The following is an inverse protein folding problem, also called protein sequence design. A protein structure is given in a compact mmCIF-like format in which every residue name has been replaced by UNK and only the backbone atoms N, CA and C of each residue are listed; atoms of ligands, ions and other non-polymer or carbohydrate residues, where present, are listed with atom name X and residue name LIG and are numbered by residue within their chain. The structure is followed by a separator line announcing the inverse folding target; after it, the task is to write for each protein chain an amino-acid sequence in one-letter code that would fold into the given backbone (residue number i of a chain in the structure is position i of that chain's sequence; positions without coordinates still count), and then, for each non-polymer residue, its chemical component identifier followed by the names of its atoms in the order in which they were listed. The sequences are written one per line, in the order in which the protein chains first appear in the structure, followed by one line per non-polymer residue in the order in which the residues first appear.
data_IF_811296381049
#
_entry.id   IF_811296381049
#
_cell.length_a   1.000
_cell.length_b   1.000
_cell.length_c   1.000
_cell.angle_alpha   90.00
_cell.angle_beta   90.00
_cell.angle_gamma   90.00
#
_symmetry.space_group_name_H-M   'P 1'
#
loop_
_entity.id
_entity.type
_entity.pdbx_description
1 polymer ?
#
# COMPACT_ATOMS: atom_id res chain seq x y z
N UNK A 1 3.39 -19.92 23.65
CA UNK A 1 1.80 -18.37 24.06
C UNK A 1 1.64 -17.88 22.65
N UNK A 2 0.53 -18.58 22.78
CA UNK A 2 -0.06 -18.16 21.09
C UNK A 2 -1.56 -17.10 21.35
N UNK A 3 -2.14 -16.08 20.74
CA UNK A 3 -3.03 -15.70 20.74
C UNK A 3 -2.99 -14.24 20.55
N UNK A 4 -3.53 -13.80 19.39
CA UNK A 4 -4.63 -13.16 18.33
C UNK A 4 -4.49 -13.17 17.05
N UNK A 5 -5.39 -13.54 16.20
CA UNK A 5 -5.60 -13.64 14.80
C UNK A 5 -7.14 -13.68 14.74
N UNK A 6 -7.98 -12.70 14.05
CA UNK A 6 -9.19 -12.77 13.27
C UNK A 6 -10.05 -12.15 14.16
N UNK A 7 -11.38 -11.60 12.83
CA UNK A 7 -12.50 -10.98 13.37
C UNK A 7 -13.12 -9.71 12.97
N UNK A 8 -13.53 -9.25 12.02
CA UNK A 8 -14.69 -10.18 11.53
C UNK A 8 -15.49 -9.18 9.72
N UNK A 9 -15.63 -10.45 9.04
CA UNK A 9 -16.52 -9.98 7.68
C UNK A 9 -18.08 -10.64 8.56
N UNK A 10 -18.69 -9.47 7.93
CA UNK A 10 -20.16 -9.73 7.22
C UNK A 10 -21.23 -9.30 8.24
N UNK A 11 -21.90 -8.54 7.63
CA UNK A 11 -23.35 -8.43 7.47
C UNK A 11 -23.96 -7.85 6.27
N UNK A 12 -25.13 -8.42 6.07
CA UNK A 12 -26.28 -8.23 4.32
C UNK A 12 -26.81 -7.21 4.46
N UNK A 13 -27.16 -6.55 3.18
CA UNK A 13 -28.53 -6.73 2.47
C UNK A 13 -28.74 -6.71 1.13
N UNK A 14 -29.76 -7.05 0.87
CA UNK A 14 -29.93 -7.36 -0.45
C UNK A 14 -31.01 -7.15 -1.08
N UNK A 15 -31.10 -6.39 -2.39
CA UNK A 15 -32.17 -6.13 -3.22
C UNK A 15 -32.00 -6.39 -5.09
N UNK A 16 -32.17 -7.68 -5.22
CA UNK A 16 -32.33 -8.50 -6.39
C UNK A 16 -33.96 -8.49 -7.14
N UNK A 17 -34.12 -7.62 -7.90
CA UNK A 17 -35.39 -8.04 -8.85
C UNK A 17 -35.08 -8.13 -10.21
N UNK A 18 -35.25 -9.31 -10.66
CA UNK A 18 -35.65 -9.96 -12.06
C UNK A 18 -36.06 -9.39 -12.88
N UNK A 19 -35.65 -9.85 -14.21
CA UNK A 19 -36.20 -9.95 -15.39
C UNK A 19 -35.58 -10.39 -16.75
N UNK A 20 -35.95 -11.90 -16.70
CA UNK A 20 -35.25 -12.56 -17.57
C UNK A 20 -35.87 -12.01 -19.29
N UNK A 21 -35.20 -12.37 -20.39
CA UNK A 21 -35.44 -12.22 -21.83
C UNK A 21 -34.49 -12.60 -22.74
N UNK A 22 -34.38 -13.68 -23.18
CA UNK A 22 -34.03 -14.16 -24.83
C UNK A 22 -32.52 -13.69 -25.17
N UNK A 23 -32.14 -14.52 -25.51
CA UNK A 23 -30.67 -15.18 -26.30
C UNK A 23 -30.81 -14.39 -27.52
N UNK A 24 -29.55 -13.68 -28.08
CA UNK A 24 -29.09 -13.55 -29.68
C UNK A 24 -27.88 -12.84 -29.69
N UNK A 25 -27.18 -14.12 -30.27
CA UNK A 25 -25.60 -13.88 -30.64
C UNK A 25 -25.17 -12.59 -31.90
N UNK A 26 -24.46 -11.77 -31.31
CA UNK A 26 -24.25 -10.81 -32.72
C UNK A 26 -23.49 -11.39 -33.42
N UNK A 27 -23.56 -10.85 -34.66
CA UNK A 27 -22.18 -11.55 -35.77
C UNK A 27 -21.38 -10.65 -36.08
N UNK A 28 -20.01 -11.01 -36.64
CA UNK A 28 -18.94 -11.11 -36.89
C UNK A 28 -18.56 -9.60 -37.49
N UNK A 29 -17.31 -9.03 -36.67
CA UNK A 29 -17.29 -7.16 -36.92
C UNK A 29 -16.70 -6.80 -38.47
N UNK A 30 -17.81 -5.85 -38.94
CA UNK A 30 -17.33 -5.43 -39.97
C UNK A 30 -16.40 -4.02 -40.04
N UNK A 31 -15.28 -3.71 -40.81
CA UNK A 31 -14.63 -3.02 -40.97
C UNK A 31 -14.88 -1.24 -41.06
N UNK A 32 -15.35 -0.08 -39.74
CA UNK A 32 -15.15 1.05 -39.51
C UNK A 32 -14.82 1.78 -38.53
N UNK A 33 -13.12 1.17 -38.50
CA UNK A 33 -12.82 1.91 -37.11
C UNK A 33 -11.62 2.77 -37.22
N UNK A 34 -11.59 3.71 -37.98
CA UNK A 34 -10.73 5.00 -38.55
C UNK A 34 -11.44 5.87 -38.28
N UNK A 35 -12.88 6.60 -38.06
CA UNK A 35 -13.10 7.46 -37.89
C UNK A 35 -13.73 7.95 -36.36
N UNK A 36 -14.15 6.89 -35.49
CA UNK A 36 -13.96 6.87 -34.53
C UNK A 36 -13.76 7.50 -33.59
N UNK A 37 -12.17 7.18 -33.76
CA UNK A 37 -10.84 7.33 -32.90
C UNK A 37 -9.86 8.59 -32.73
N UNK A 38 -10.48 10.29 -34.12
CA UNK A 38 -10.37 10.75 -34.43
C UNK A 38 -10.84 11.91 -32.95
N UNK A 39 -12.37 11.60 -33.14
CA UNK A 39 -12.97 12.23 -31.84
C UNK A 39 -12.75 12.36 -30.57
N UNK A 40 -12.06 10.99 -30.32
CA UNK A 40 -11.84 10.86 -28.46
C UNK A 40 -10.53 11.61 -28.55
N UNK A 41 -9.28 11.59 -29.49
CA UNK A 41 -8.31 12.45 -28.98
C UNK A 41 -8.70 13.92 -29.05
N UNK A 42 -9.26 14.57 -29.99
CA UNK A 42 -9.68 15.83 -30.03
C UNK A 42 -10.16 16.75 -28.74
N UNK A 43 -11.27 15.58 -28.20
CA UNK A 43 -11.83 15.83 -27.09
C UNK A 43 -11.10 16.20 -25.80
N UNK A 44 -9.93 15.17 -25.69
CA UNK A 44 -9.11 15.71 -24.37
C UNK A 44 -8.08 16.88 -24.70
N UNK A 45 -7.92 17.37 -25.93
CA UNK A 45 -7.59 19.00 -26.00
C UNK A 45 -8.52 20.35 -25.35
N UNK A 46 -9.38 19.77 -25.56
CA UNK A 46 -10.84 20.81 -24.69
C UNK A 46 -10.84 21.25 -23.35
N UNK A 47 -10.78 20.60 -22.46
CA UNK A 47 -10.29 20.88 -21.52
C UNK A 47 -8.68 21.18 -20.74
N UNK A 48 -8.24 21.58 -21.23
CA UNK A 48 -6.83 22.19 -20.78
C UNK A 48 -7.05 22.94 -19.15
N UNK A 49 -7.21 22.71 -18.36
CA UNK A 49 -6.88 23.23 -16.82
C UNK A 49 -5.64 24.36 -17.30
N UNK A 50 -5.49 25.44 -17.54
CA UNK A 50 -4.48 26.04 -17.79
C UNK A 50 -4.30 26.52 -15.97
N UNK A 51 -2.98 25.16 -15.51
CA UNK A 51 -1.87 25.38 -14.41
C UNK A 51 -1.43 27.20 -14.78
N UNK A 52 -1.43 27.92 -13.26
CA UNK A 52 -1.24 29.09 -13.51
C UNK A 52 0.33 28.75 -12.67
N UNK A 53 1.55 28.55 -13.75
CA UNK A 53 2.74 28.21 -13.00
C UNK A 53 3.62 29.99 -12.44
N UNK A 54 2.44 29.51 -11.44
CA UNK A 54 2.89 31.22 -10.46
C UNK A 54 2.60 30.28 -9.03
N UNK A 55 3.65 31.42 -8.25
CA UNK A 55 3.12 30.81 -6.51
C UNK A 55 4.25 30.39 -6.14
N UNK A 56 4.65 30.58 -5.11
CA UNK A 56 5.91 30.08 -4.00
C UNK A 56 6.48 28.55 -4.34
N UNK A 57 5.86 27.92 -4.78
CA UNK A 57 6.01 26.01 -5.02
C UNK A 57 6.98 26.44 -6.42
N UNK A 58 6.38 27.19 -7.48
CA UNK A 58 7.45 27.64 -8.56
C UNK A 58 8.24 28.26 -8.68
N UNK A 59 8.67 28.33 -7.46
CA UNK A 59 10.29 28.99 -7.13
C UNK A 59 11.04 27.57 -7.52
N UNK A 60 11.49 27.42 -8.84
CA UNK A 60 12.42 26.35 -8.84
C UNK A 60 13.73 26.50 -8.18
N UNK A 61 14.55 27.63 -8.00
CA UNK A 61 15.73 28.10 -7.58
C UNK A 61 16.22 28.65 -6.45
N UNK A 62 14.77 28.00 -5.48
CA UNK A 62 14.52 27.94 -3.84
C UNK A 62 14.42 26.90 -3.70
N UNK A 63 14.18 25.66 -3.93
CA UNK A 63 14.10 24.15 -3.47
C UNK A 63 15.64 24.13 -2.51
N UNK A 64 15.08 23.65 -1.72
CA UNK A 64 15.81 23.42 -0.41
C UNK A 64 15.51 24.61 0.87
N UNK A 65 15.69 25.81 0.12
CA UNK A 65 15.07 27.15 1.05
C UNK A 65 13.25 27.30 1.52
N UNK A 66 12.69 26.73 0.24
CA UNK A 66 11.12 26.83 0.92
C UNK A 66 10.74 26.21 2.35
N UNK A 67 9.59 27.24 2.56
CA UNK A 67 9.20 26.52 4.20
C UNK A 67 7.87 25.89 3.83
N UNK A 68 7.94 24.90 3.10
CA UNK A 68 7.22 23.42 2.62
C UNK A 68 7.07 23.07 4.32
N UNK A 69 5.65 22.26 4.62
CA UNK A 69 5.59 21.61 5.41
C UNK A 69 4.23 22.84 7.04
N UNK A 70 4.15 23.28 6.36
CA UNK A 70 3.47 24.25 7.06
C UNK A 70 2.64 24.08 7.42
N UNK A 71 1.79 24.41 9.28
CA UNK A 71 0.32 24.28 9.25
C UNK A 71 0.19 23.71 10.34
N UNK A 72 -0.95 23.32 11.31
CA UNK A 72 -0.93 22.69 12.06
C UNK A 72 -0.39 21.41 12.62
N UNK A 73 0.81 21.36 13.43
CA UNK A 73 0.87 19.96 13.62
C UNK A 73 1.67 20.00 14.89
N UNK A 74 0.93 19.30 15.93
CA UNK A 74 1.60 19.10 17.26
C UNK A 74 2.72 18.68 17.89
N UNK A 75 3.69 17.97 16.53
CA UNK A 75 4.79 17.22 16.93
C UNK A 75 6.04 18.29 16.43
N UNK A 76 7.35 18.58 17.39
CA UNK A 76 8.48 19.28 17.43
C UNK A 76 9.44 18.23 16.31
N UNK A 77 9.85 18.94 15.46
CA UNK A 77 11.17 17.99 14.53
C UNK A 77 11.69 16.70 15.72
N UNK A 78 12.34 17.31 16.67
CA UNK A 78 13.06 16.10 17.59
C UNK A 78 11.91 15.16 18.47
N UNK A 79 10.60 15.68 18.65
CA UNK A 79 9.11 14.59 18.78
C UNK A 79 9.04 13.95 17.53
N UNK A 80 9.72 13.98 16.10
CA UNK A 80 9.22 13.57 14.94
C UNK A 80 9.68 12.22 14.89
N UNK A 81 11.28 12.74 14.82
CA UNK A 81 12.35 12.11 15.05
C UNK A 81 12.35 10.99 15.88
N UNK A 82 12.31 11.07 17.15
CA UNK A 82 12.02 10.00 17.89
C UNK A 82 10.69 9.47 17.69
N UNK A 83 9.95 9.57 17.45
CA UNK A 83 8.63 8.69 16.95
C UNK A 83 9.04 7.70 15.61
N UNK A 84 9.78 8.54 14.53
CA UNK A 84 10.47 7.52 13.24
C UNK A 84 11.12 6.67 14.09
N UNK A 85 11.87 7.06 14.99
CA UNK A 85 13.37 6.06 15.19
C UNK A 85 12.75 4.86 16.02
N UNK A 86 11.36 4.98 16.63
CA UNK A 86 10.46 4.00 17.59
C UNK A 86 10.09 3.36 16.02
N UNK A 87 9.08 3.81 15.25
CA UNK A 87 8.68 2.54 14.73
C UNK A 87 9.63 2.29 13.36
N UNK A 88 10.62 2.93 13.10
CA UNK A 88 11.85 2.55 12.13
C UNK A 88 12.79 0.87 12.70
N UNK A 89 12.55 0.81 14.12
CA UNK A 89 12.84 -0.27 14.74
C UNK A 89 11.87 -1.52 15.22
N UNK A 90 11.03 -0.96 14.86
CA UNK A 90 9.65 -2.42 15.17
C UNK A 90 9.45 -2.44 13.49
N UNK A 91 10.02 -1.59 12.25
CA UNK A 91 10.03 -2.02 11.25
C UNK A 91 10.95 -2.85 11.03
N UNK A 92 12.38 -3.09 11.42
CA UNK A 92 13.72 -3.53 11.15
C UNK A 92 13.75 -4.95 12.32
N UNK A 93 12.76 -4.92 13.11
CA UNK A 93 12.20 -6.51 14.12
C UNK A 93 11.64 -7.06 12.68
N UNK A 94 10.56 -6.81 12.21
CA UNK A 94 9.86 -7.70 11.52
C UNK A 94 10.22 -7.89 10.42
N UNK A 95 10.64 -6.85 9.47
CA UNK A 95 11.20 -7.40 7.74
C UNK A 95 12.91 -7.33 8.29
N UNK A 96 12.97 -8.24 7.20
CA UNK A 96 14.37 -8.51 6.14
C UNK A 96 14.81 -7.53 5.95
N UNK A 97 15.80 -7.04 6.04
CA UNK A 97 16.84 -5.94 5.67
C UNK A 97 18.11 -6.66 4.78
N UNK A 98 17.97 -5.93 3.56
CA UNK A 98 18.87 -6.41 2.79
C UNK A 98 20.19 -5.58 3.14
N UNK A 99 21.18 -6.36 3.56
CA UNK A 99 22.44 -5.78 3.90
C UNK A 99 23.50 -5.99 3.25
N UNK A 100 23.20 -5.93 1.71
CA UNK A 100 24.30 -6.35 0.66
C UNK A 100 24.87 -4.70 0.28
N UNK A 101 26.19 -4.85 0.92
CA UNK A 101 26.72 -3.10 0.77
C UNK A 101 26.34 -2.46 -0.72
N UNK A 102 26.45 -3.34 -2.07
CA UNK A 102 26.38 -2.53 -3.31
C UNK A 102 24.58 -2.14 -3.57
N UNK A 103 24.00 -3.28 -3.34
CA UNK A 103 22.89 -2.06 -3.15
C UNK A 103 22.57 -0.95 -2.12
N UNK A 104 22.49 -1.42 -0.76
CA UNK A 104 22.18 -0.54 0.48
C UNK A 104 23.23 0.71 -0.22
N UNK A 105 24.70 0.80 -0.43
CA UNK A 105 24.89 1.95 -0.88
C UNK A 105 24.75 2.65 -2.20
N UNK A 106 24.31 2.27 -3.35
CA UNK A 106 23.33 2.44 -4.54
C UNK A 106 21.97 3.22 -4.05
N UNK A 107 21.53 2.34 -3.33
CA UNK A 107 20.05 2.99 -3.04
C UNK A 107 19.99 4.09 -2.46
N UNK A 108 20.95 3.68 -1.31
CA UNK A 108 21.47 5.40 -0.52
C UNK A 108 21.67 6.22 -1.00
N UNK A 109 22.49 6.54 -2.58
CA UNK A 109 23.14 7.26 -3.13
C UNK A 109 22.02 8.00 -3.93
N UNK A 110 21.44 7.36 -4.25
CA UNK A 110 20.17 7.77 -5.01
C UNK A 110 18.94 8.73 -4.49
N UNK A 111 19.00 8.33 -3.23
CA UNK A 111 17.73 8.65 -2.27
C UNK A 111 18.56 10.46 -1.82
N UNK A 112 20.05 9.98 -1.01
CA UNK A 112 20.27 10.99 -0.84
C UNK A 112 20.52 11.93 -1.76
N UNK A 113 20.95 11.68 -3.08
CA UNK A 113 20.61 12.76 -3.93
C UNK A 113 19.53 13.45 -3.96
N UNK A 114 18.61 13.17 -3.91
CA UNK A 114 17.29 13.30 -3.79
C UNK A 114 16.68 14.23 -2.85
N UNK A 115 17.44 13.80 -1.32
CA UNK A 115 16.95 14.29 -0.51
C UNK A 115 17.90 16.20 -0.83
N UNK A 116 18.94 16.18 -0.96
CA UNK A 116 19.75 17.12 -1.09
C UNK A 116 19.37 18.09 -1.93
N UNK A 117 18.43 17.89 -2.94
CA UNK A 117 17.78 18.60 -3.91
C UNK A 117 16.36 18.60 -3.28
N UNK A 118 16.22 18.84 -2.38
CA UNK A 118 14.85 18.93 -1.80
C UNK A 118 14.44 19.97 -0.52
N UNK A 119 13.26 19.72 0.05
CA UNK A 119 13.34 20.64 1.39
C UNK A 119 13.73 20.61 2.06
N UNK A 120 13.63 19.01 2.61
CA UNK A 120 14.39 18.30 3.74
C UNK A 120 14.86 18.48 4.52
N UNK A 121 14.14 18.88 6.19
CA UNK A 121 14.91 19.85 7.28
C UNK A 121 15.22 18.18 8.29
N UNK A 122 15.15 16.83 8.07
CA UNK A 122 15.58 16.00 8.80
C UNK A 122 16.64 15.27 8.23
N UNK A 123 17.72 13.99 8.55
CA UNK A 123 18.11 13.73 7.99
C UNK A 123 17.37 12.35 7.71
N UNK A 124 17.69 11.87 6.52
CA UNK A 124 17.39 10.50 5.84
C UNK A 124 17.86 8.83 6.37
N UNK A 125 17.23 7.95 6.92
CA UNK A 125 18.01 6.79 7.12
C UNK A 125 17.48 5.75 5.73
N UNK A 126 18.18 5.18 4.68
CA UNK A 126 17.29 5.00 3.80
C UNK A 126 17.98 3.53 3.79
N UNK A 127 16.94 2.09 3.59
CA UNK A 127 17.01 0.88 4.10
C UNK A 127 15.94 0.37 2.73
N UNK A 128 16.96 -1.17 2.20
CA UNK A 128 15.90 -1.87 1.46
C UNK A 128 15.16 -3.04 1.84
N UNK A 129 14.29 -3.42 2.11
CA UNK A 129 13.67 -4.58 2.45
C UNK A 129 13.42 -5.28 1.50
N UNK A 130 13.70 -6.95 1.99
CA UNK A 130 13.16 -7.85 1.03
C UNK A 130 12.30 -8.38 1.29
N UNK A 131 11.40 -8.05 -0.18
CA UNK A 131 9.79 -8.55 0.06
C UNK A 131 9.57 -8.43 -1.64
N UNK A 132 8.88 -9.04 -1.94
CA UNK A 132 8.41 -8.88 -3.12
C UNK A 132 7.34 -8.30 -3.65
N UNK A 133 6.82 -6.87 -2.40
CA UNK A 133 5.96 -6.36 -2.52
C UNK A 133 6.32 -5.04 -3.54
N UNK A 134 5.41 -4.36 -4.06
CA UNK A 134 6.20 -3.19 -5.08
C UNK A 134 5.36 -2.24 -4.17
N UNK A 135 6.27 -1.49 -3.00
CA UNK A 135 6.23 -0.94 -2.25
C UNK A 135 7.46 -0.02 -1.88
N UNK A 136 7.36 1.26 -1.20
CA UNK A 136 8.07 2.31 -0.81
C UNK A 136 7.50 3.26 0.66
N UNK A 137 7.79 3.12 1.38
CA UNK A 137 7.43 4.31 2.43
C UNK A 137 7.84 5.28 3.07
N UNK A 138 7.80 6.39 3.77
CA UNK A 138 9.15 7.24 4.95
C UNK A 138 8.00 6.89 5.60
N UNK A 139 8.62 7.19 7.18
CA UNK A 139 8.23 7.73 8.35
C UNK A 139 8.52 8.60 9.14
N UNK A 140 7.83 9.26 10.13
CA UNK A 140 7.87 10.45 10.35
C UNK A 140 9.70 10.75 10.56
N UNK A 141 10.27 11.69 10.28
CA UNK A 141 11.32 12.01 10.67
C UNK A 141 12.91 11.29 9.93
N UNK A 142 12.26 11.18 8.73
CA UNK A 142 13.23 10.98 7.92
C UNK A 142 13.51 8.96 7.72
N UNK A 143 12.98 8.28 8.10
CA UNK A 143 13.55 7.06 8.04
C UNK A 143 12.52 6.07 6.43
N UNK A 144 13.30 5.98 5.87
CA UNK A 144 12.86 5.44 4.37
C UNK A 144 12.92 4.44 4.19
N UNK A 145 12.14 3.45 3.75
CA UNK A 145 12.39 2.00 3.40
C UNK A 145 11.75 2.02 1.77
N UNK A 146 11.88 1.11 1.28
CA UNK A 146 12.34 0.23 -0.26
C UNK A 146 12.06 -0.95 -0.32
N UNK A 147 11.27 -1.15 -0.81
CA UNK A 147 11.09 -3.17 -1.32
C UNK A 147 11.92 -3.51 -2.62
N UNK A 148 12.19 -4.78 -2.24
CA UNK A 148 12.87 -5.20 -3.70
C UNK A 148 12.19 -5.44 -4.64
N UNK A 149 10.94 -5.77 -4.52
CA UNK A 149 9.80 -5.79 -5.41
C UNK A 149 9.90 -4.39 -6.08
N UNK A 150 10.01 -3.62 -5.47
CA UNK A 150 9.65 -1.81 -6.43
C UNK A 150 10.78 -2.08 -7.22
N UNK A 151 11.82 -2.20 -6.96
CA UNK A 151 13.37 -2.15 -7.86
C UNK A 151 13.06 -3.21 -8.94
N UNK A 152 12.80 -4.08 -8.83
CA UNK A 152 12.39 -5.65 -10.13
C UNK A 152 11.59 -5.28 -10.40
N UNK A 153 10.53 -4.27 -10.56
CA UNK A 153 9.08 -4.27 -11.40
C UNK A 153 9.28 -2.45 -11.91
N UNK A 154 10.19 -1.69 -11.34
CA UNK A 154 10.38 -0.63 -12.34
C UNK A 154 11.67 -0.68 -13.36
N UNK A 155 11.10 -0.22 -14.32
CA UNK A 155 11.96 -0.77 -15.91
C UNK A 155 13.61 0.45 -16.10
N UNK A 156 13.03 1.54 -15.17
CA UNK A 156 14.43 2.58 -14.98
C UNK A 156 14.88 2.79 -13.88
N UNK A 157 16.09 3.36 -13.77
CA UNK A 157 16.48 4.68 -12.60
C UNK A 157 15.32 5.83 -12.17
N UNK A 158 15.38 6.55 -13.04
CA UNK A 158 14.02 7.52 -12.88
C UNK A 158 12.97 7.26 -12.38
N UNK A 159 12.34 6.52 -12.59
CA UNK A 159 11.32 5.59 -12.44
C UNK A 159 11.43 5.25 -10.63
N UNK A 160 12.39 4.47 -10.60
CA UNK A 160 12.61 4.33 -8.84
C UNK A 160 12.59 5.79 -8.26
N UNK A 161 13.50 6.71 -8.54
CA UNK A 161 13.64 7.85 -8.23
C UNK A 161 12.46 8.67 -8.33
N UNK A 162 11.17 8.44 -8.92
CA UNK A 162 9.71 9.44 -8.92
C UNK A 162 9.40 8.62 -7.32
N UNK A 163 9.44 6.96 -7.43
CA UNK A 163 8.61 6.63 -5.89
C UNK A 163 9.73 7.41 -5.08
N UNK A 164 10.74 7.40 -5.07
CA UNK A 164 11.43 7.54 -3.97
C UNK A 164 11.13 9.55 -3.74
N UNK A 165 11.09 10.22 -4.73
CA UNK A 165 10.94 11.23 -4.60
C UNK A 165 9.34 12.11 -3.86
N UNK A 166 8.37 11.24 -4.67
CA UNK A 166 6.89 11.20 -3.58
C UNK A 166 7.21 11.07 -2.39
N UNK A 167 8.29 9.88 -1.37
CA UNK A 167 7.94 9.85 -0.54
C UNK A 167 8.65 10.94 0.60
N UNK A 168 9.98 10.89 -0.21
CA UNK A 168 10.42 12.24 0.55
C UNK A 168 9.50 13.62 0.80
N UNK A 169 9.03 14.13 -0.60
CA UNK A 169 7.89 14.70 -0.77
C UNK A 169 7.13 14.81 0.58
N UNK A 170 6.42 13.68 1.25
CA UNK A 170 5.79 13.33 2.27
C UNK A 170 6.62 13.65 3.88
N UNK A 171 7.82 13.48 4.04
CA UNK A 171 8.47 13.72 5.13
C UNK A 171 8.55 15.28 4.91
N UNK A 172 8.85 16.17 3.74
CA UNK A 172 9.48 17.38 3.52
C UNK A 172 8.25 17.92 4.33
N UNK A 173 6.79 17.91 3.50
CA UNK A 173 5.68 18.42 4.01
C UNK A 173 5.21 17.56 5.05
N UNK A 174 5.77 17.09 6.21
CA UNK A 174 5.39 16.23 7.66
C UNK A 174 3.79 16.09 7.39
N UNK A 175 3.76 15.17 6.34
CA UNK A 175 2.30 14.37 6.26
C UNK A 175 1.69 13.85 7.47
N UNK A 176 3.02 12.49 7.71
CA UNK A 176 2.61 11.75 8.59
C UNK A 176 2.45 12.23 9.91
N UNK A 177 2.85 13.15 10.33
CA UNK A 177 2.52 13.94 11.61
C UNK A 177 1.37 14.83 12.00
N UNK A 178 1.05 15.61 10.64
CA UNK A 178 -0.26 16.29 10.31
C UNK A 178 -1.18 15.21 10.36
N UNK A 179 -1.26 14.39 9.94
CA UNK A 179 -2.28 13.54 9.53
C UNK A 179 -3.10 12.49 11.14
N UNK A 180 -1.33 12.39 12.08
CA UNK A 180 -1.55 12.15 13.31
C UNK A 180 -2.20 13.15 13.91
N UNK A 181 -1.94 14.64 13.92
CA UNK A 181 -2.15 15.71 14.39
C UNK A 181 -3.79 15.96 14.32
N UNK A 182 -4.30 15.64 13.13
CA UNK A 182 -6.11 15.79 12.34
C UNK A 182 -6.39 14.34 13.29
N UNK A 183 -5.63 13.45 13.42
CA UNK A 183 -6.75 12.09 14.08
C UNK A 183 -6.75 12.48 15.72
N UNK A 184 -5.94 13.17 16.46
CA UNK A 184 -6.24 13.15 17.47
C UNK A 184 -6.88 14.69 18.06
N UNK A 185 -6.78 15.42 17.10
CA UNK A 185 -8.32 16.42 16.94
C UNK A 185 -9.80 15.94 16.39
N UNK A 186 -9.97 15.53 16.05
CA UNK A 186 -10.67 14.79 15.18
C UNK A 186 -11.17 13.38 16.73
N UNK A 187 -10.53 12.60 17.32
CA UNK A 187 -10.42 12.13 18.97
C UNK A 187 -10.64 12.95 19.51
N UNK A 188 -10.28 14.56 20.10
CA UNK A 188 -10.64 15.68 21.11
C UNK A 188 -12.26 15.80 20.61
N UNK A 189 -12.54 16.07 19.75
CA UNK A 189 -13.89 16.77 19.25
C UNK A 189 -14.76 15.51 19.05
N UNK A 190 -14.88 14.04 18.84
CA UNK A 190 -15.51 13.64 19.49
C UNK A 190 -15.76 13.19 21.18
N UNK A 191 -15.31 13.83 22.13
CA UNK A 191 -15.37 13.91 23.01
C UNK A 191 -16.62 14.21 23.72
N UNK A 192 -16.87 15.43 23.07
CA UNK A 192 -18.69 15.72 23.52
C UNK A 192 -20.00 14.77 23.00
N UNK A 193 -19.23 14.20 21.63
CA UNK A 193 -20.57 13.73 21.36
C UNK A 193 -20.49 12.01 22.43
N UNK A 194 -19.63 11.30 22.84
CA UNK A 194 -19.33 10.02 23.37
C UNK A 194 -19.83 10.63 24.91
N UNK A 195 -19.68 11.64 25.39
CA UNK A 195 -20.42 11.96 26.81
C UNK A 195 -21.48 12.06 26.25
N UNK A 196 -22.23 12.91 25.47
CA UNK A 196 -23.99 12.66 25.15
C UNK A 196 -24.58 11.59 24.95
N UNK A 197 -24.04 10.75 24.05
CA UNK A 197 -24.47 9.37 23.54
C UNK A 197 -24.34 8.22 24.57
N UNK A 198 -24.27 8.67 26.23
CA UNK A 198 -24.54 7.39 27.21
C UNK A 198 -23.00 7.38 27.28
N UNK A 199 -22.05 7.49 27.44
CA UNK A 199 -20.86 6.44 27.89
C UNK A 199 -20.03 7.14 29.02
N UNK A 200 -20.51 8.65 29.12
CA UNK A 200 -20.04 9.36 30.22
C UNK A 200 -18.87 9.41 30.46
N UNK A 201 -18.36 10.04 31.33
CA UNK A 201 -16.75 10.25 31.59
C UNK A 201 -15.46 8.66 31.77
N UNK A 202 -16.66 7.59 31.96
CA UNK A 202 -15.97 6.54 32.26
C UNK A 202 -15.93 5.90 31.09
N UNK A 203 -16.59 5.59 29.67
CA UNK A 203 -16.03 5.53 28.59
C UNK A 203 -15.05 5.87 28.21
N UNK A 204 -14.70 7.21 28.41
CA UNK A 204 -14.09 8.25 28.00
C UNK A 204 -12.64 7.55 28.80
N UNK A 205 -12.32 7.39 29.82
CA UNK A 205 -11.12 6.68 30.77
C UNK A 205 -10.84 5.31 30.21
N UNK A 206 -11.88 4.24 29.97
CA UNK A 206 -10.96 2.78 29.36
C UNK A 206 -10.55 3.47 27.71
N UNK A 207 -11.49 4.60 26.92
CA UNK A 207 -10.88 4.65 25.75
C UNK A 207 -9.41 5.39 25.81
N UNK A 208 -9.15 6.30 26.38
CA UNK A 208 -7.95 6.81 26.87
C UNK A 208 -6.45 6.14 27.21
N UNK A 209 -7.04 4.72 27.82
CA UNK A 209 -6.44 3.92 28.34
C UNK A 209 -5.54 2.96 27.02
N UNK A 210 -6.55 2.91 25.98
CA UNK A 210 -6.00 2.24 24.96
C UNK A 210 -5.48 3.03 23.80
N UNK A 211 -5.28 4.20 24.09
CA UNK A 211 -4.76 4.91 22.98
C UNK A 211 -3.12 5.13 22.21
N UNK A 212 -2.60 4.25 23.43
CA UNK A 212 -1.25 4.50 23.32
C UNK A 212 -0.55 3.18 22.11
N UNK A 213 -1.72 3.14 21.60
CA UNK A 213 -1.48 2.00 20.32
C UNK A 213 -1.18 3.43 19.06
N UNK A 214 0.66 3.02 18.85
CA UNK A 214 0.61 3.98 17.52
C UNK A 214 -0.22 3.72 16.34
N UNK A 215 -0.73 4.53 16.13
CA UNK A 215 -2.25 4.79 15.09
C UNK A 215 -1.41 4.13 13.79
N UNK A 216 -1.52 2.86 12.87
CA UNK A 216 -1.55 2.80 11.70
C UNK A 216 -2.27 3.76 10.76
N UNK A 217 -2.87 5.05 11.24
CA UNK A 217 -3.28 5.88 10.47
C UNK A 217 -2.50 7.15 9.85
N UNK A 218 -1.35 6.87 10.33
CA UNK A 218 -0.03 7.79 9.48
C UNK A 218 -0.09 7.85 7.94
N UNK A 219 -0.36 6.36 7.66
CA UNK A 219 -0.09 5.51 6.48
C UNK A 219 -1.06 6.13 5.15
N UNK A 220 -2.68 6.53 5.48
CA UNK A 220 -3.18 7.30 4.54
C UNK A 220 -3.63 8.82 4.76
N UNK A 221 -3.07 9.23 3.39
CA UNK A 221 -3.41 10.53 3.33
C UNK A 221 -4.41 11.15 2.70
N UNK A 222 -4.60 12.38 2.97
CA UNK A 222 -5.43 13.42 2.24
C UNK A 222 -5.25 13.35 1.23
N UNK A 223 -6.21 13.65 -0.18
CA UNK A 223 -5.78 13.97 -1.30
C UNK A 223 -5.49 15.31 -1.93
N UNK A 224 -5.22 16.08 -0.63
CA UNK A 224 -4.43 17.55 -0.70
C UNK A 224 -2.94 17.07 -0.69
N UNK A 225 -2.93 16.22 0.53
CA UNK A 225 -1.40 15.77 0.86
C UNK A 225 -1.02 15.12 -0.46
N UNK A 226 -1.54 14.09 -1.15
CA UNK A 226 -1.19 13.34 -2.01
C UNK A 226 -0.85 14.65 -2.95
N UNK A 227 -1.94 15.42 -3.17
CA UNK A 227 -1.16 16.39 -4.51
C UNK A 227 0.35 17.44 -4.34
N UNK A 228 0.09 17.89 -2.72
CA UNK A 228 1.49 18.59 -2.66
C UNK A 228 2.40 17.90 -3.06
N UNK A 229 2.55 16.52 -2.05
CA UNK A 229 3.28 15.13 -2.25
C UNK A 229 4.14 15.15 -4.17
N UNK A 230 2.66 15.02 -4.77
CA UNK A 230 3.12 14.96 -6.84
C UNK A 230 3.60 16.15 -6.57
N UNK A 231 3.65 17.43 -6.36
CA UNK A 231 4.02 18.60 -6.84
C UNK A 231 5.76 18.69 -6.30
N UNK A 232 6.12 18.35 -4.81
CA UNK A 232 7.45 18.71 -4.65
C UNK A 232 7.83 17.29 -4.93
N UNK A 233 7.53 16.37 -5.18
CA UNK A 233 8.62 15.14 -5.78
C UNK A 233 8.64 15.09 -7.30
N UNK A 234 7.58 15.97 -7.93
CA UNK A 234 8.09 16.16 -9.11
C UNK A 234 9.09 17.32 -9.44
N UNK A 235 8.96 18.29 -8.73
CA UNK A 235 10.53 19.13 -8.59
C UNK A 235 11.55 18.25 -8.16
N UNK A 236 11.78 18.26 -6.92
CA UNK A 236 12.55 17.32 -6.55
C UNK A 236 13.43 16.24 -7.41
N UNK A 237 12.40 15.45 -8.30
CA UNK A 237 12.76 14.77 -9.58
C UNK A 237 13.62 15.48 -10.52
N UNK A 238 12.90 16.54 -11.05
CA UNK A 238 13.52 17.30 -11.87
C UNK A 238 14.98 18.06 -11.48
N UNK A 239 14.81 18.40 -9.78
CA UNK A 239 15.62 19.32 -9.72
C UNK A 239 17.30 18.33 -9.90
N UNK A 240 17.12 16.87 -9.39
CA UNK A 240 18.23 15.62 -9.07
C UNK A 240 18.30 15.58 -11.02
N UNK A 241 17.65 16.10 -11.84
CA UNK A 241 17.77 15.69 -13.42
C UNK A 241 17.52 14.30 -14.21
N UNK A 242 16.45 13.86 -13.10
CA UNK A 242 15.75 12.49 -13.65
C UNK A 242 14.77 13.29 -14.33
N UNK A 243 14.38 12.14 -15.17
CA UNK A 243 13.27 12.43 -16.32
C UNK A 243 11.65 12.95 -15.37
N UNK A 244 11.08 13.92 -15.45
CA UNK A 244 10.03 14.58 -14.70
C UNK A 244 8.52 13.33 -15.39
N UNK A 245 8.94 12.91 -16.30
CA UNK A 245 7.57 12.21 -17.09
C UNK A 245 7.58 10.54 -16.48
N UNK A 246 8.87 10.17 -15.72
CA UNK A 246 8.85 8.69 -15.24
C UNK A 246 7.95 8.37 -14.27
N UNK A 247 7.56 9.74 -13.18
CA UNK A 247 6.22 9.97 -12.36
C UNK A 247 5.25 9.53 -13.39
N UNK A 248 4.71 9.72 -14.28
CA UNK A 248 3.42 9.03 -14.76
C UNK A 248 3.81 7.68 -15.43
N UNK A 249 4.96 7.04 -15.93
CA UNK A 249 5.04 6.10 -16.11
C UNK A 249 5.01 5.36 -14.93
N UNK A 250 5.04 5.56 -13.61
CA UNK A 250 5.33 4.89 -12.17
C UNK A 250 3.88 4.21 -12.31
N UNK A 251 2.81 5.71 -12.69
CA UNK A 251 1.51 5.76 -12.33
C UNK A 251 0.65 4.35 -13.60
N UNK A 252 1.05 5.20 -14.66
CA UNK A 252 0.41 3.84 -15.45
C UNK A 252 0.66 2.58 -15.29
N UNK A 253 2.15 2.12 -15.62
CA UNK A 253 2.72 1.03 -14.85
C UNK A 253 2.09 0.39 -13.60
N UNK A 254 1.73 0.92 -12.53
CA UNK A 254 1.26 0.25 -11.58
C UNK A 254 -0.48 0.38 -11.74
N UNK A 255 -1.06 1.06 -12.47
CA UNK A 255 -2.41 0.70 -13.00
C UNK A 255 -2.54 -0.10 -13.91
N UNK A 256 -1.66 -0.47 -14.80
CA UNK A 256 -1.96 -1.68 -15.25
C UNK A 256 -1.45 -3.14 -14.76
N UNK A 257 -1.01 -2.93 -13.82
CA UNK A 257 -0.66 -4.21 -13.06
C UNK A 257 -1.88 -4.53 -12.50
N UNK A 258 -2.81 -3.54 -11.28
CA UNK A 258 -3.92 -3.67 -10.74
C UNK A 258 -4.86 -4.20 -12.08
N UNK A 259 -4.68 -4.06 -13.07
CA UNK A 259 -6.24 -4.42 -14.04
C UNK A 259 -5.60 -5.40 -14.20
N UNK A 260 -4.47 -6.40 -14.74
CA UNK A 260 -4.28 -7.65 -14.92
C UNK A 260 -4.20 -8.64 -13.47
N UNK A 261 -4.12 -7.96 -12.37
CA UNK A 261 -4.73 -9.28 -11.24
C UNK A 261 -5.44 -8.31 -10.11
N UNK A 262 -6.33 -8.12 -9.74
CA UNK A 262 -7.30 -7.45 -9.10
C UNK A 262 -7.06 -7.92 -7.73
N UNK A 263 -6.58 -7.24 -7.07
CA UNK A 263 -6.05 -7.32 -5.63
C UNK A 263 -4.74 -7.18 -5.56
N UNK A 264 -4.02 -6.96 -6.40
CA UNK A 264 -2.54 -6.82 -6.55
C UNK A 264 -2.03 -5.37 -6.40
N UNK A 265 -2.80 -4.57 -5.81
CA UNK A 265 -3.01 -3.21 -5.56
C UNK A 265 -1.51 -3.14 -4.69
N UNK A 266 -0.43 -2.61 -5.45
CA UNK A 266 0.93 -2.24 -4.92
C UNK A 266 0.51 -1.36 -3.42
N UNK A 267 1.15 -2.06 -2.19
CA UNK A 267 1.45 -1.52 -1.41
C UNK A 267 1.16 -0.09 -1.23
N UNK A 268 2.13 0.98 -2.19
CA UNK A 268 2.21 1.88 -2.55
C UNK A 268 0.97 2.59 -2.69
N UNK A 269 0.12 2.17 -3.58
CA UNK A 269 -1.35 2.43 -4.10
C UNK A 269 -2.55 2.22 -2.78
N UNK A 270 -2.02 0.96 -2.01
CA UNK A 270 -3.11 1.14 -1.23
C UNK A 270 -3.13 2.40 0.11
N UNK A 271 -1.58 3.02 0.56
CA UNK A 271 -1.37 4.29 1.24
C UNK A 271 -1.66 5.04 0.00
N UNK A 272 -1.24 5.27 -0.90
CA UNK A 272 -1.64 6.67 -1.77
C UNK A 272 -2.63 6.05 -3.49
N UNK A 273 -3.62 5.98 -2.99
CA UNK A 273 -4.77 5.70 -3.89
C UNK A 273 -4.60 6.29 -5.41
N UNK A 274 -4.32 5.94 -6.58
CA UNK A 274 -4.49 6.66 -7.61
C UNK A 274 -5.49 7.01 -8.29
N UNK A 275 -5.19 8.89 -8.85
CA UNK A 275 -6.71 9.40 -8.84
C UNK A 275 -6.59 9.65 -10.05
N UNK A 276 -7.39 9.39 -11.26
CA UNK A 276 -7.41 9.73 -12.63
C UNK A 276 -6.53 11.14 -12.99
N UNK A 277 -7.14 11.90 -12.13
CA UNK A 277 -6.64 13.20 -12.02
C UNK A 277 -5.58 13.60 -11.64
N UNK A 278 -4.11 12.90 -10.80
CA UNK A 278 -2.97 13.13 -10.95
C UNK A 278 -2.32 12.83 -11.63
N UNK A 279 -2.38 11.70 -12.26
CA UNK A 279 -1.39 11.96 -13.67
C UNK A 279 -1.96 12.97 -14.54
N UNK A 280 -2.80 13.46 -14.64
CA UNK A 280 -3.22 15.34 -15.75
C UNK A 280 -2.43 16.01 -15.42
N UNK A 281 -2.90 15.82 -13.65
CA UNK A 281 -2.28 17.07 -12.74
C UNK A 281 -0.74 17.28 -13.30
N UNK A 282 0.11 15.93 -12.90
CA UNK A 282 1.62 15.77 -13.25
C UNK A 282 1.70 16.02 -14.71
N UNK A 283 1.27 15.77 -15.93
CA UNK A 283 1.41 15.89 -16.87
C UNK A 283 1.22 17.93 -17.09
N UNK A 284 0.33 18.51 -16.50
CA UNK A 284 0.50 19.73 -16.40
C UNK A 284 1.31 20.67 -16.11
N UNK A 285 1.79 19.90 -14.88
CA UNK A 285 2.84 20.69 -14.06
C UNK A 285 3.99 20.71 -14.90
N UNK A 286 4.36 19.57 -15.57
CA UNK A 286 5.50 19.49 -16.45
C UNK A 286 5.67 20.53 -17.47
N UNK A 287 4.67 21.19 -18.24
CA UNK A 287 4.82 22.24 -18.54
C UNK A 287 5.30 23.38 -17.92
N UNK A 288 4.84 23.58 -16.41
CA UNK A 288 6.25 24.32 -15.71
C UNK A 288 7.22 24.39 -15.61
N UNK A 289 7.77 23.08 -15.61
CA UNK A 289 9.20 23.00 -15.29
C UNK A 289 10.06 23.44 -16.34
N UNK A 290 11.21 24.39 -16.10
CA UNK A 290 12.03 24.78 -17.24
C UNK A 290 12.95 23.18 -17.92
N UNK A 291 12.94 23.42 -19.38
CA UNK A 291 13.57 22.43 -19.79
C UNK A 291 15.21 22.41 -19.57
N UNK A 292 15.49 21.04 -19.23
CA UNK A 292 16.89 20.52 -19.22
C UNK A 292 17.31 19.96 -20.52
N UNK A 293 18.59 20.35 -20.79
CA UNK A 293 19.19 19.47 -22.25
C UNK A 293 18.72 17.91 -22.56
N UNK A 294 19.34 17.60 -21.37
CA UNK A 294 19.43 15.95 -20.95
C UNK A 294 18.57 15.82 -19.44
N UNK A 295 17.55 14.46 -19.58
CA UNK A 295 17.55 13.96 -18.51
C UNK A 295 18.38 12.58 -18.26
N UNK A 296 18.50 12.07 -16.96
CA UNK A 296 18.66 10.67 -16.63
C UNK A 296 17.61 10.19 -16.47
N UNK A 297 17.36 9.20 -17.39
CA UNK A 297 16.27 7.67 -17.49
C UNK A 297 16.69 6.96 -16.43
N UNK A 298 18.18 6.30 -16.74
CA UNK A 298 18.20 5.04 -16.72
C UNK A 298 20.22 5.23 -16.53
N UNK A 299 20.58 4.76 -15.79
CA UNK A 299 22.16 3.88 -15.40
C UNK A 299 22.71 2.35 -15.62
N UNK A 300 24.25 2.19 -16.02
CA UNK A 300 24.49 1.07 -16.18
C UNK A 300 24.65 0.66 -14.70
N UNK A 301 24.83 0.92 -13.53
CA UNK A 301 24.70 0.55 -12.32
C UNK A 301 23.14 0.00 -11.86
N UNK A 302 21.95 0.79 -12.33
CA UNK A 302 20.57 0.66 -11.52
C UNK A 302 20.75 -0.80 -12.31
N UNK A 303 21.20 -1.35 -13.78
CA UNK A 303 21.06 -2.55 -14.37
C UNK A 303 22.01 -3.71 -13.57
N UNK A 304 22.85 -3.31 -13.10
CA UNK A 304 23.57 -4.38 -12.22
C UNK A 304 23.08 -4.47 -10.62
N UNK A 305 22.97 -3.34 -10.04
CA UNK A 305 22.19 -3.70 -8.58
C UNK A 305 20.68 -4.14 -9.38
N UNK A 306 19.69 -4.36 -9.83
CA UNK A 306 18.75 -4.75 -10.49
C UNK A 306 18.74 -6.44 -10.75
N UNK A 307 19.90 -6.70 -11.38
CA UNK A 307 20.74 -8.32 -11.85
C UNK A 307 20.73 -8.88 -10.46
N UNK A 308 21.79 -7.91 -9.46
CA UNK A 308 22.56 -8.56 -8.20
C UNK A 308 21.54 -8.52 -6.61
N UNK A 309 20.02 -8.06 -7.32
CA UNK A 309 18.50 -8.23 -6.55
C UNK A 309 18.02 -9.34 -7.02
N UNK A 310 18.22 -9.93 -7.94
CA UNK A 310 17.52 -10.91 -8.38
C UNK A 310 18.20 -12.17 -8.22
N UNK A 311 19.52 -12.02 -8.66
CA UNK A 311 20.55 -13.59 -7.57
C UNK A 311 20.09 -13.07 -6.30
N UNK A 312 20.28 -12.20 -5.19
CA UNK A 312 19.75 -12.71 -3.96
C UNK A 312 18.48 -12.73 -3.94
N UNK A 313 17.36 -12.58 -4.54
CA UNK A 313 16.42 -13.04 -3.98
C UNK A 313 16.10 -14.76 -4.22
N UNK A 314 16.79 -15.46 -5.18
CA UNK A 314 16.61 -16.34 -5.47
C UNK A 314 17.89 -17.40 -4.78
N UNK A 315 18.59 -16.70 -4.33
CA UNK A 315 19.49 -17.54 -3.06
C UNK A 315 18.23 -17.14 -2.02
N UNK A 316 17.82 -15.95 -1.62
CA UNK A 316 16.86 -16.32 -0.56
C UNK A 316 15.86 -17.04 -0.50
N UNK A 317 15.24 -17.49 -1.66
CA UNK A 317 13.73 -18.41 -2.34
C UNK A 317 14.63 -19.74 -1.93
N UNK A 318 15.58 -19.86 -2.21
CA UNK A 318 16.14 -21.21 -2.24
C UNK A 318 16.65 -21.53 -0.71
N UNK A 319 17.04 -20.74 0.10
CA UNK A 319 17.24 -20.69 1.75
C UNK A 319 16.22 -21.14 2.34
N UNK A 320 14.77 -20.21 1.77
CA UNK A 320 14.08 -20.42 2.65
C UNK A 320 13.10 -21.74 2.41
N UNK A 321 13.14 -22.40 0.98
CA UNK A 321 12.50 -23.55 0.88
C UNK A 321 13.50 -24.44 1.76
N UNK A 322 14.73 -24.35 1.59
CA UNK A 322 15.44 -25.57 2.70
C UNK A 322 15.24 -25.03 4.44
N UNK A 323 14.90 -24.33 4.55
CA UNK A 323 14.66 -24.30 5.88
C UNK A 323 12.82 -24.67 6.23
N UNK A 324 11.93 -24.39 5.08
CA UNK A 324 10.92 -25.09 4.76
C UNK A 324 10.23 -26.54 4.85
N UNK A 325 11.23 -27.16 4.14
CA UNK A 325 11.81 -28.24 4.00
C UNK A 325 12.21 -29.40 5.28
N UNK A 326 13.38 -28.44 6.05
CA UNK A 326 13.93 -28.96 7.42
C UNK A 326 13.36 -28.70 8.50
N UNK A 327 11.84 -27.92 8.48
CA UNK A 327 11.37 -27.81 9.63
C UNK A 327 10.53 -28.63 9.95
N UNK A 328 10.69 -28.99 11.77
CA UNK A 328 9.36 -30.52 12.03
C UNK A 328 8.10 -29.74 11.87
N UNK A 329 7.39 -30.48 10.72
CA UNK A 329 6.38 -30.84 10.59
C UNK A 329 4.96 -31.51 11.69
N UNK A 330 4.24 -30.86 12.42
CA UNK A 330 3.53 -31.71 13.07
C UNK A 330 2.73 -33.02 12.54
N UNK A 331 3.65 -34.68 13.03
CA UNK A 331 2.51 -35.74 12.41
C UNK A 331 0.96 -35.27 13.04
N UNK A 332 0.06 -35.13 12.30
CA UNK A 332 -1.61 -35.65 12.89
C UNK A 332 -1.50 -36.44 12.80
N UNK A 333 -1.51 -37.28 13.66
CA UNK A 333 -1.48 -39.05 13.83
C UNK A 333 -3.02 -38.91 13.08
N UNK A 334 -3.13 -39.78 12.56
CA UNK A 334 -4.51 -39.77 11.89
C UNK A 334 -4.58 -41.31 12.51
N UNK A 335 -6.00 -41.94 12.93
CA UNK A 335 -6.28 -43.18 13.58
C UNK A 335 -6.16 -43.97 12.81
N UNK A 336 -5.61 -45.35 13.14
CA UNK A 336 -5.59 -45.82 12.87
C UNK A 336 -6.97 -46.71 11.96
N UNK A 337 -6.80 -46.54 10.37
CA UNK A 337 -7.81 -47.78 9.98
C UNK A 337 -7.36 -48.40 9.77
N UNK A 338 -7.73 -49.87 10.77
CA UNK A 338 -7.51 -51.18 10.65
C UNK A 338 -8.87 -51.28 9.99
N UNK A 339 -8.39 -51.65 8.35
CA UNK A 339 -8.81 -52.36 7.72
C UNK A 339 -8.50 -54.16 8.25
N UNK A 340 -10.39 -54.33 8.91
CA UNK A 340 -10.61 -56.09 8.95
C UNK A 340 -10.53 -56.98 7.91
N UNK A 341 -9.97 -57.20 7.60
CA UNK A 341 -9.29 -59.11 7.10
C UNK A 341 -10.71 -60.00 7.27
N UNK A 342 -11.91 -59.97 5.83
CA UNK A 342 -12.77 -61.20 6.01
C UNK A 342 -12.86 -62.43 6.84
N UNK A 343 -13.86 -62.07 7.58
CA UNK A 343 -14.77 -63.14 8.05
C UNK A 343 -15.95 -63.31 8.05
N UNK A 344 -16.95 -64.70 7.34
CA UNK A 344 -17.89 -64.45 6.94
C UNK A 344 -19.20 -64.69 8.35
N UNK A 345 -20.38 -64.54 7.84
CA UNK A 345 -21.31 -64.65 8.96
C UNK A 345 -22.17 -63.48 9.23
N UNK A 346 -23.41 -63.04 8.63
CA UNK A 346 -25.05 -63.22 9.37
C UNK A 346 -25.27 -62.06 9.56
N UNK A 347 -26.51 -61.45 8.81
CA UNK A 347 -27.54 -60.69 9.37
C UNK A 347 -27.23 -59.52 9.72
N UNK A 348 -28.64 -59.06 9.10
CA UNK A 348 -28.77 -57.33 9.22
C UNK A 348 -29.43 -56.30 10.97
N UNK A 349 -29.12 -55.88 11.49
CA UNK A 349 -30.29 -54.79 12.18
C UNK A 349 -29.69 -53.48 12.27
N UNK A 350 -30.40 -52.76 12.09
CA UNK A 350 -30.46 -50.98 12.28
C UNK A 350 -30.38 -50.64 14.11
N UNK A 351 -29.49 -50.60 14.69
CA UNK A 351 -29.77 -49.79 15.76
C UNK A 351 -29.62 -48.27 16.55
N UNK A 352 -31.06 -47.64 16.30
CA UNK A 352 -31.73 -47.01 16.76
C UNK A 352 -31.79 -46.67 18.19
N UNK A 353 -31.45 -45.79 18.86
CA UNK A 353 -31.04 -45.35 20.19
C UNK A 353 -32.56 -45.53 20.66
N UNK A 354 -32.70 -46.77 22.15
CA UNK A 354 -33.83 -47.30 22.99
C UNK A 354 -34.61 -45.80 23.44
N UNK A 355 -36.14 -45.69 23.30
CA UNK A 355 -37.04 -45.24 23.89
C UNK A 355 -37.98 -45.75 24.19
N UNK A 356 -38.51 -45.20 25.46
CA UNK A 356 -39.32 -45.95 26.73
C UNK A 356 -40.94 -45.28 26.65
N UNK A 357 -41.52 -46.45 25.85
CA UNK A 357 -42.80 -46.04 25.29
C UNK A 357 -43.44 -46.79 26.87
N UNK A 358 -44.47 -45.73 27.58
CA UNK A 358 -45.61 -45.40 28.82
C UNK A 358 -46.65 -46.59 28.31
N UNK A 359 -47.08 -47.45 28.86
CA UNK A 359 -48.33 -48.63 28.43
C UNK A 359 -49.45 -48.35 28.39
N UNK A 360 -50.14 -47.75 27.35
CA UNK A 360 -51.42 -47.56 26.87
C UNK A 360 -52.67 -49.25 26.88
N UNK A 361 -53.26 -49.64 27.81
CA UNK A 361 -54.31 -50.44 27.45
C UNK A 361 -55.12 -50.84 28.26
N UNK A 362 -56.20 -50.24 28.64
CA UNK A 362 -57.69 -50.85 29.63
C UNK A 362 -57.85 -51.51 29.15
N UNK A 363 -58.56 -52.68 29.14
CA UNK A 363 -60.02 -53.44 28.61
C UNK A 363 -60.98 -53.33 29.36
N UNK A 364 -62.11 -53.26 28.68
CA UNK A 364 -62.92 -53.15 29.43
C UNK A 364 -63.87 -53.22 27.39
N UNK A 365 -64.97 -54.69 26.78
CA UNK A 365 -65.73 -55.47 26.63
C UNK A 365 -66.62 -54.01 26.03
N UNK A 366 -67.50 -54.33 25.12
CA UNK A 366 -67.66 -55.69 24.34
C UNK A 366 -67.57 -55.10 22.21
#
# INVERSE_FOLDING_TARGET
MAHFVLICLFLCSCAAKDNAGSTDVPPAPSNSNKETQKSDLDNVQKNKVSISCKGEYFNFDEIGARDVGQGLNFYSIEKEIALGSQMAKEVEEYAKIIDDPVISEYVNRVGQNLVRNSDAKVPFTIKMIDSPEINAFALPGGFFFINSGLVLNVDNESEMASVMAHEIAHVTSRHGVKQATRGQIANLASIPLMIMTGGGWAGYAIYQGASLAIPMTFLKFSRNFETEADWLGLQYLWATGYDPSSMVDVFEKLAALEKRKKGTLAKVFSSHPPNSKRAGTIQDLMQCLPNKDQYVLNTAEFRSVKDRLVTLNEEFRRKDKEYDDSRPKLRRKNDDVIEPESKDGGEKEEDKPPVLKRPDKFHYIN
#
